data_IF_214757726515
#
_entry.id   IF_214757726515
#
_cell.length_a   1.000
_cell.length_b   1.000
_cell.length_c   1.000
_cell.angle_alpha   90.00
_cell.angle_beta   90.00
_cell.angle_gamma   90.00
#
_symmetry.space_group_name_H-M   'P 1'
#
loop_
_entity.id
_entity.type
_entity.pdbx_description
1 polymer ?
#
# COMPACT_ATOMS: atom_id res chain seq x y z
N UNK A 1 -10.85 29.60 19.70
CA UNK A 1 -11.88 29.38 19.64
C UNK A 1 -12.29 27.61 19.11
N UNK A 2 -12.40 26.74 19.89
CA UNK A 2 -12.37 25.47 19.92
C UNK A 2 -13.22 24.74 18.47
N UNK A 3 -12.76 23.85 17.73
CA UNK A 3 -13.52 23.42 16.28
C UNK A 3 -14.49 22.16 16.92
N UNK A 4 -15.71 22.67 17.18
CA UNK A 4 -15.86 21.12 17.29
C UNK A 4 -15.71 20.24 16.40
N UNK A 5 -15.20 19.06 16.49
CA UNK A 5 -15.04 17.80 15.62
C UNK A 5 -16.75 17.24 15.81
N UNK A 6 -17.45 17.82 14.42
CA UNK A 6 -18.85 17.28 14.19
C UNK A 6 -18.57 15.66 14.20
N UNK A 7 -19.03 14.81 15.18
CA UNK A 7 -19.43 12.99 14.76
C UNK A 7 -20.02 13.01 13.35
N UNK A 8 -19.26 12.39 12.74
CA UNK A 8 -20.15 11.82 11.20
C UNK A 8 -21.07 10.61 11.59
N UNK A 9 -21.85 10.71 12.00
CA UNK A 9 -22.30 9.51 11.86
C UNK A 9 -22.81 9.10 10.54
N UNK A 10 -22.52 8.09 9.89
CA UNK A 10 -22.93 7.62 8.61
C UNK A 10 -24.28 6.75 8.50
N UNK A 11 -24.93 7.32 9.14
CA UNK A 11 -26.67 6.91 8.80
C UNK A 11 -27.29 6.64 7.61
N UNK A 12 -27.22 5.01 7.14
CA UNK A 12 -27.58 5.26 5.57
C UNK A 12 -28.94 6.07 5.63
N UNK A 13 -29.20 6.58 4.42
CA UNK A 13 -30.06 7.67 4.14
C UNK A 13 -31.43 6.68 3.42
N UNK A 14 -32.52 6.70 4.08
CA UNK A 14 -33.26 5.67 4.09
C UNK A 14 -33.93 5.94 2.57
N UNK A 15 -34.22 7.39 2.02
CA UNK A 15 -34.74 7.48 0.90
C UNK A 15 -33.76 6.96 0.11
N UNK A 16 -32.94 6.83 -0.28
CA UNK A 16 -32.16 5.92 -0.91
C UNK A 16 -32.59 4.65 -0.98
N UNK A 17 -32.96 4.10 0.06
CA UNK A 17 -33.30 2.39 -0.23
C UNK A 17 -34.60 2.51 -1.13
N UNK A 18 -34.17 1.99 -2.00
CA UNK A 18 -35.54 0.99 -2.73
C UNK A 18 -36.49 0.60 -2.43
N UNK A 19 -37.48 0.71 -2.03
CA UNK A 19 -38.40 0.54 -1.27
C UNK A 19 -39.28 -0.95 -2.15
N UNK A 20 -38.93 -1.02 -3.21
CA UNK A 20 -39.66 -1.84 -4.01
C UNK A 20 -38.27 -2.67 -4.52
N UNK A 21 -37.22 -2.71 -3.55
CA UNK A 21 -36.30 -3.60 -3.78
C UNK A 21 -36.46 -5.25 -4.33
N UNK A 22 -36.95 -5.77 -4.90
CA UNK A 22 -37.04 -7.20 -4.77
C UNK A 22 -36.54 -8.22 -4.54
N UNK A 23 -34.55 -7.69 -4.53
CA UNK A 23 -33.75 -8.13 -3.68
C UNK A 23 -32.57 -8.44 -5.23
N UNK A 24 -31.64 -9.06 -4.44
CA UNK A 24 -30.59 -9.33 -5.13
C UNK A 24 -30.79 -10.76 -6.49
N UNK A 25 -31.11 -10.41 -7.71
CA UNK A 25 -31.40 -11.65 -8.16
C UNK A 25 -30.11 -11.72 -9.28
N UNK A 26 -29.84 -13.35 -8.76
CA UNK A 26 -28.71 -13.95 -9.46
C UNK A 26 -28.42 -13.55 -11.26
N UNK A 27 -27.43 -12.78 -11.67
CA UNK A 27 -27.18 -12.79 -12.75
C UNK A 27 -26.78 -14.01 -13.33
N UNK A 28 -27.64 -14.67 -14.17
CA UNK A 28 -26.76 -15.84 -15.54
C UNK A 28 -25.91 -15.42 -16.19
N UNK A 29 -25.84 -14.37 -16.54
CA UNK A 29 -25.34 -13.72 -17.65
C UNK A 29 -24.16 -13.98 -17.16
N UNK A 30 -23.04 -15.10 -18.35
CA UNK A 30 -21.89 -14.84 -18.04
C UNK A 30 -20.91 -13.94 -18.34
N UNK A 31 -20.23 -13.49 -17.24
CA UNK A 31 -19.40 -12.61 -17.10
C UNK A 31 -18.38 -12.83 -17.82
N UNK A 32 -17.76 -12.35 -18.62
CA UNK A 32 -16.50 -12.45 -19.71
C UNK A 32 -15.64 -11.82 -18.72
N UNK A 33 -14.91 -12.69 -18.45
CA UNK A 33 -13.37 -12.26 -17.94
C UNK A 33 -12.02 -13.11 -18.48
N UNK A 34 -11.30 -12.17 -18.57
CA UNK A 34 -9.96 -13.25 -19.28
C UNK A 34 -8.89 -13.22 -18.16
N UNK A 35 -8.18 -14.43 -18.04
CA UNK A 35 -7.63 -14.85 -17.14
C UNK A 35 -5.97 -14.53 -17.51
N UNK A 36 -5.06 -14.51 -17.02
CA UNK A 36 -3.49 -14.02 -17.17
C UNK A 36 -3.06 -14.96 -15.74
N UNK A 37 -2.49 -15.99 -16.31
CA UNK A 37 -1.28 -15.97 -15.40
C UNK A 37 -0.37 -15.35 -15.80
N UNK A 38 0.40 -15.72 -13.99
CA UNK A 38 1.71 -14.68 -13.82
C UNK A 38 2.73 -15.77 -13.80
N UNK A 39 3.87 -15.10 -14.91
CA UNK A 39 5.12 -15.79 -14.72
C UNK A 39 5.74 -16.16 -13.64
N UNK A 40 5.60 -15.29 -12.53
CA UNK A 40 6.42 -15.29 -11.49
C UNK A 40 5.03 -15.30 -10.21
N UNK A 41 4.90 -15.70 -8.81
CA UNK A 41 3.87 -15.90 -8.15
C UNK A 41 4.28 -14.07 -7.43
N UNK A 42 3.69 -13.95 -6.61
CA UNK A 42 3.40 -12.39 -5.74
C UNK A 42 4.52 -13.07 -4.62
N UNK A 43 5.06 -11.88 -4.55
CA UNK A 43 5.60 -11.59 -2.75
C UNK A 43 5.04 -11.72 -1.71
N UNK A 44 4.36 -12.99 -1.57
CA UNK A 44 3.74 -12.95 -0.19
C UNK A 44 4.59 -13.60 1.16
N UNK A 45 4.67 -12.89 2.24
CA UNK A 45 5.51 -13.50 3.44
C UNK A 45 4.41 -13.80 4.05
N UNK A 46 4.43 -15.01 4.67
CA UNK A 46 3.89 -16.04 5.59
C UNK A 46 3.64 -14.91 6.95
N UNK A 47 2.70 -15.50 8.24
CA UNK A 47 2.85 -15.51 9.08
C UNK A 47 4.17 -16.31 9.92
N UNK A 48 5.36 -15.81 10.46
CA UNK A 48 6.08 -16.52 11.45
C UNK A 48 5.12 -16.93 12.66
N UNK A 49 6.06 -17.75 12.90
CA UNK A 49 5.20 -18.98 14.64
C UNK A 49 5.16 -17.83 15.42
N UNK A 50 6.68 -16.87 15.62
CA UNK A 50 6.77 -15.69 16.50
C UNK A 50 5.79 -14.24 16.39
N UNK A 51 4.90 -14.40 15.26
CA UNK A 51 4.01 -13.36 14.73
C UNK A 51 2.10 -14.10 15.17
N UNK A 52 1.92 -14.61 16.02
CA UNK A 52 1.03 -15.30 16.07
C UNK A 52 -0.02 -14.15 17.11
N UNK A 53 -0.70 -13.45 16.63
CA UNK A 53 -2.10 -12.79 17.55
C UNK A 53 -2.93 -12.62 16.39
N UNK A 54 -3.74 -11.83 17.06
CA UNK A 54 -5.23 -11.80 16.18
C UNK A 54 -4.81 -10.40 15.38
N UNK A 55 -4.40 -9.73 16.05
CA UNK A 55 -3.91 -8.45 15.06
C UNK A 55 -2.74 -8.85 13.69
N UNK A 56 -1.99 -9.46 13.82
CA UNK A 56 -1.10 -10.46 12.87
C UNK A 56 -1.93 -10.90 11.85
N UNK A 57 -2.85 -11.71 12.05
CA UNK A 57 -4.10 -12.38 11.32
C UNK A 57 -4.83 -11.36 10.47
N UNK A 58 -4.80 -10.33 11.56
CA UNK A 58 -5.69 -9.18 10.61
C UNK A 58 -5.14 -8.10 10.15
N UNK A 59 -4.01 -8.23 9.93
CA UNK A 59 -3.06 -7.17 8.88
C UNK A 59 -2.88 -8.09 7.89
N UNK A 60 -2.42 -9.58 8.26
CA UNK A 60 -1.85 -10.45 6.83
C UNK A 60 -2.87 -11.41 6.17
N UNK A 61 -3.92 -11.20 6.56
CA UNK A 61 -5.42 -11.26 6.06
C UNK A 61 -6.07 -10.70 5.15
N UNK A 62 -5.84 -9.06 5.37
CA UNK A 62 -6.19 -8.08 4.60
C UNK A 62 -5.67 -7.31 3.64
N UNK A 63 -4.48 -7.78 3.53
CA UNK A 63 -3.16 -7.16 2.87
C UNK A 63 -3.70 -7.53 1.17
N UNK A 64 -3.85 -6.29 0.44
CA UNK A 64 -4.53 -6.27 -0.96
C UNK A 64 -2.77 -6.08 -1.97
N UNK A 65 -2.32 -7.47 -2.58
CA UNK A 65 -1.11 -7.68 -3.31
C UNK A 65 -1.21 -6.77 -4.56
N UNK A 66 -2.64 -6.43 -4.94
CA UNK A 66 -2.43 -5.63 -6.23
C UNK A 66 -3.00 -4.08 -5.60
N UNK A 67 -2.22 -3.20 -6.44
CA UNK A 67 -2.38 -1.38 -5.86
C UNK A 67 -2.97 -1.11 -7.00
N UNK A 68 -4.32 -0.87 -7.03
CA UNK A 68 -4.83 -0.14 -8.37
C UNK A 68 -4.71 1.59 -8.48
N UNK A 69 -4.04 1.93 -9.46
CA UNK A 69 -4.54 3.69 -10.22
C UNK A 69 -5.35 4.22 -8.90
N UNK A 70 -4.95 5.18 -8.31
CA UNK A 70 -5.75 6.00 -8.09
C UNK A 70 -6.58 7.27 -9.01
N UNK A 71 -6.37 7.89 -10.07
CA UNK A 71 -6.82 8.49 -10.69
C UNK A 71 -7.67 8.00 -11.91
N UNK A 72 -8.50 8.59 -12.46
CA UNK A 72 -9.74 7.98 -13.10
C UNK A 72 -9.45 7.21 -14.29
N UNK A 73 -8.43 6.71 -14.24
CA UNK A 73 -8.23 5.53 -15.23
C UNK A 73 -7.81 4.13 -14.53
N UNK A 74 -8.82 3.38 -14.35
CA UNK A 74 -8.97 2.02 -13.73
C UNK A 74 -7.58 1.04 -14.80
N UNK A 75 -7.03 1.49 -15.62
CA UNK A 75 -6.08 0.40 -16.91
C UNK A 75 -4.83 -0.39 -16.07
N UNK A 76 -4.19 0.73 -14.87
CA UNK A 76 -3.27 0.00 -13.88
C UNK A 76 -3.30 -0.88 -12.71
N UNK A 77 -2.90 -1.41 -12.95
CA UNK A 77 -2.73 -1.88 -11.54
C UNK A 77 -1.28 -2.84 -11.18
N UNK A 78 -0.67 -2.83 -9.94
CA UNK A 78 0.73 -2.51 -9.97
C UNK A 78 0.78 -3.71 -8.67
N UNK A 79 1.61 -4.70 -8.46
CA UNK A 79 1.69 -6.07 -7.86
C UNK A 79 3.36 -6.05 -8.02
N UNK A 80 3.84 -6.85 -6.43
CA UNK A 80 5.49 -7.06 -6.59
C UNK A 80 5.52 -8.56 -6.62
N UNK A 81 5.91 -9.13 -7.50
CA UNK A 81 6.71 -10.65 -7.30
C UNK A 81 7.52 -11.37 -6.23
N UNK A 82 7.61 -12.23 -6.71
CA UNK A 82 8.73 -13.32 -5.53
C UNK A 82 9.91 -12.99 -5.76
N UNK A 83 10.65 -12.26 -6.73
CA UNK A 83 11.81 -11.76 -7.58
C UNK A 83 11.81 -10.20 -7.35
N UNK A 84 11.07 -9.86 -5.86
CA UNK A 84 11.60 -8.11 -5.64
C UNK A 84 11.03 -7.16 -6.87
N UNK A 85 10.67 -7.34 -8.01
CA UNK A 85 10.10 -6.72 -9.07
C UNK A 85 9.02 -6.39 -8.63
N UNK A 86 8.62 -4.79 -9.18
CA UNK A 86 7.34 -4.45 -8.85
C UNK A 86 6.95 -3.95 -10.51
N UNK A 87 5.73 -4.60 -10.70
CA UNK A 87 5.40 -5.03 -12.20
C UNK A 87 4.17 -3.80 -12.23
N UNK A 88 3.60 -3.52 -13.53
CA UNK A 88 2.96 -2.82 -13.76
C UNK A 88 2.40 -3.87 -14.91
N UNK A 89 0.78 -3.88 -14.41
CA UNK A 89 -0.03 -5.03 -15.53
C UNK A 89 -1.56 -3.51 -16.20
N UNK A 90 -0.91 -3.67 -17.55
CA UNK A 90 -1.51 -2.32 -18.30
C UNK A 90 -2.60 -3.51 -18.97
N UNK A 91 -4.14 -3.51 -18.43
CA UNK A 91 -5.49 -3.84 -19.35
C UNK A 91 -5.48 -2.76 -20.50
N UNK A 92 -5.46 -3.51 -21.91
CA UNK A 92 -5.99 -2.40 -23.38
C UNK A 92 -7.24 -3.14 -23.45
N UNK A 93 -8.60 -2.09 -23.47
CA UNK A 93 -9.68 -2.44 -23.82
C UNK A 93 -10.10 -2.77 -25.25
N UNK A 94 -8.81 -2.25 -26.11
CA UNK A 94 -8.89 -2.23 -27.20
C UNK A 94 -8.47 -3.61 -28.30
N UNK A 95 -6.92 -4.30 -27.82
CA UNK A 95 -7.11 -4.84 -27.63
C UNK A 95 -7.53 -6.49 -27.09
N UNK A 96 -8.34 -5.96 -26.54
CA UNK A 96 -8.67 -7.08 -25.14
C UNK A 96 -7.00 -7.86 -24.82
N UNK A 97 -5.93 -6.79 -24.18
CA UNK A 97 -4.96 -7.65 -24.14
C UNK A 97 -4.15 -7.06 -22.59
N UNK A 98 -3.76 -8.28 -21.34
CA UNK A 98 -2.85 -7.77 -20.16
C UNK A 98 -1.83 -7.49 -20.92
N UNK A 99 -1.03 -6.26 -20.49
CA UNK A 99 0.68 -6.26 -20.80
C UNK A 99 0.68 -6.22 -19.00
N UNK A 100 2.49 -6.66 -19.24
CA UNK A 100 2.62 -7.15 -17.66
C UNK A 100 4.41 -6.73 -18.11
N UNK A 101 4.58 -5.24 -17.51
CA UNK A 101 6.00 -4.89 -17.42
C UNK A 101 6.53 -4.17 -16.04
N UNK A 102 8.16 -4.42 -15.64
CA UNK A 102 8.72 -4.18 -14.89
C UNK A 102 8.70 -2.71 -14.70
N UNK A 103 8.48 -1.87 -13.72
CA UNK A 103 8.74 -0.62 -13.41
C UNK A 103 10.00 -0.21 -12.17
N UNK A 104 10.79 -1.28 -11.62
CA UNK A 104 11.16 -0.98 -11.05
C UNK A 104 11.83 -1.90 -10.07
N UNK A 105 12.74 -2.37 -9.36
CA UNK A 105 13.09 -3.42 -8.45
C UNK A 105 13.46 -3.23 -7.06
N UNK A 106 13.24 -3.94 -6.33
CA UNK A 106 13.02 -3.54 -4.41
C UNK A 106 14.42 -3.91 -4.36
N UNK A 107 15.12 -3.17 -3.75
CA UNK A 107 16.84 -3.33 -3.44
C UNK A 107 16.60 -4.22 -2.77
N UNK A 108 17.73 -5.31 -2.46
CA UNK A 108 18.01 -6.46 -1.51
C UNK A 108 18.51 -5.31 0.00
N UNK A 109 18.14 -5.40 1.22
CA UNK A 109 18.60 -5.12 2.06
C UNK A 109 19.18 -6.17 2.88
N UNK A 110 20.46 -6.11 3.35
CA UNK A 110 21.19 -7.84 3.97
C UNK A 110 20.23 -7.38 5.58
N UNK A 111 20.04 -6.26 5.99
CA UNK A 111 19.42 -5.85 7.17
C UNK A 111 17.87 -6.68 7.18
N UNK A 112 17.01 -6.72 5.58
CA UNK A 112 16.14 -7.57 6.23
C UNK A 112 16.37 -8.93 6.20
N UNK A 113 17.40 -9.21 5.94
CA UNK A 113 17.43 -11.06 6.52
C UNK A 113 17.86 -11.47 7.54
N UNK A 114 18.01 -10.49 8.55
CA UNK A 114 18.46 -10.13 9.82
C UNK A 114 16.82 -9.63 10.33
N UNK A 115 15.90 -9.43 10.27
CA UNK A 115 14.74 -8.92 10.78
C UNK A 115 13.46 -10.07 11.37
N UNK A 116 13.60 -10.11 12.55
CA UNK A 116 12.97 -11.52 13.37
C UNK A 116 11.33 -11.08 12.77
N UNK A 117 11.06 -9.85 12.90
CA UNK A 117 9.29 -9.51 12.15
C UNK A 117 9.52 -9.15 10.94
N UNK A 118 8.72 -9.21 10.21
CA UNK A 118 8.60 -8.70 8.62
C UNK A 118 7.11 -8.65 8.27
N UNK A 119 6.86 -7.94 7.37
CA UNK A 119 5.20 -7.73 6.80
C UNK A 119 5.39 -7.86 5.30
N UNK A 120 4.27 -8.07 4.57
CA UNK A 120 4.02 -7.91 3.01
C UNK A 120 4.73 -6.37 2.60
N UNK A 121 5.16 -6.35 1.23
CA UNK A 121 5.37 -4.83 0.95
C UNK A 121 3.78 -4.42 1.04
N UNK A 122 4.07 -3.09 0.94
CA UNK A 122 3.42 -2.25 1.26
C UNK A 122 3.15 -0.59 0.25
N UNK A 123 2.55 -0.56 -0.58
CA UNK A 123 2.64 0.63 -1.69
C UNK A 123 1.50 1.12 -1.64
N UNK A 124 1.67 2.84 -1.67
CA UNK A 124 0.86 3.56 -1.79
C UNK A 124 0.99 4.67 -3.19
N UNK A 125 0.02 4.70 -3.89
CA UNK A 125 0.38 5.83 -4.96
C UNK A 125 0.03 7.15 -3.95
N UNK A 126 0.40 8.54 -4.42
CA UNK A 126 0.18 9.43 -4.14
C UNK A 126 -0.34 10.42 -4.85
N UNK A 127 0.46 11.07 -5.99
CA UNK A 127 0.28 11.75 -7.21
C UNK A 127 0.13 10.68 -8.43
N UNK A 128 0.15 11.48 -9.26
CA UNK A 128 0.60 11.20 -10.93
C UNK A 128 1.74 10.28 -11.25
N UNK A 129 2.64 11.34 -10.36
CA UNK A 129 4.00 10.45 -10.28
C UNK A 129 4.95 10.30 -8.86
N UNK A 130 4.01 10.59 -8.02
CA UNK A 130 4.82 9.78 -6.63
C UNK A 130 4.50 8.41 -6.17
N UNK A 131 5.10 7.98 -5.66
CA UNK A 131 4.38 6.75 -4.95
C UNK A 131 5.42 6.62 -3.69
N UNK A 132 4.92 5.55 -2.64
CA UNK A 132 5.61 5.42 -1.15
C UNK A 132 5.52 3.92 -1.27
N UNK A 133 6.69 3.43 -1.00
CA UNK A 133 6.73 1.62 -0.46
C UNK A 133 7.33 1.43 0.71
N UNK A 134 7.17 0.68 1.38
CA UNK A 134 7.66 -0.21 2.06
C UNK A 134 8.19 -1.75 1.83
N UNK A 135 9.61 -2.22 2.13
CA UNK A 135 9.75 -3.38 1.57
C UNK A 135 9.16 -4.50 2.76
N UNK A 136 8.47 -3.80 4.18
CA UNK A 136 8.19 -4.87 5.47
C UNK A 136 9.12 -5.43 6.16
N UNK A 137 10.30 -4.63 5.80
CA UNK A 137 11.33 -4.98 6.59
C UNK A 137 12.21 -3.86 7.34
N UNK A 138 11.49 -2.49 7.28
CA UNK A 138 12.26 -1.62 7.84
C UNK A 138 12.54 -0.22 6.85
N UNK A 139 12.60 -0.84 5.51
CA UNK A 139 12.98 -0.39 4.28
C UNK A 139 11.89 0.96 3.79
N UNK A 140 12.00 1.95 3.76
CA UNK A 140 10.93 3.00 2.95
C UNK A 140 11.58 3.81 1.96
N UNK A 141 10.77 3.58 0.72
CA UNK A 141 11.44 4.51 -0.47
C UNK A 141 9.72 5.39 -0.52
N UNK A 142 10.66 6.43 -1.02
CA UNK A 142 10.15 7.52 -2.01
C UNK A 142 10.13 7.50 -3.38
N UNK A 143 9.46 7.04 -3.94
CA UNK A 143 9.36 6.99 -5.71
C UNK A 143 8.75 7.21 -6.79
N UNK A 144 9.97 8.20 -7.37
CA UNK A 144 9.19 9.24 -8.61
C UNK A 144 8.67 8.19 -10.19
N UNK A 145 7.35 8.40 -10.25
CA UNK A 145 7.08 7.24 -11.39
C UNK A 145 7.06 7.70 -12.48
N UNK A 146 7.50 9.16 -12.62
CA UNK A 146 7.37 9.54 -13.89
C UNK A 146 5.98 9.70 -14.34
N UNK A 147 5.29 9.86 -15.53
CA UNK A 147 3.93 9.88 -16.07
C UNK A 147 3.44 8.48 -16.19
N UNK A 148 2.74 7.83 -14.91
CA UNK A 148 2.26 6.28 -15.21
C UNK A 148 1.46 5.89 -16.20
N UNK A 149 0.86 6.97 -17.17
CA UNK A 149 0.01 6.47 -18.24
C UNK A 149 0.98 6.07 -19.53
N UNK A 150 2.49 6.88 -19.30
CA UNK A 150 3.44 6.37 -20.19
C UNK A 150 4.21 5.23 -19.42
N UNK A 151 5.09 4.31 -20.35
CA UNK A 151 5.97 3.53 -19.82
C UNK A 151 7.72 3.87 -19.19
N UNK A 152 7.35 3.89 -18.46
CA UNK A 152 8.67 4.49 -17.51
C UNK A 152 9.37 3.65 -16.32
N UNK A 153 10.39 3.58 -16.42
CA UNK A 153 10.87 2.76 -15.36
C UNK A 153 10.90 3.90 -14.07
N UNK A 154 10.94 3.40 -12.67
CA UNK A 154 10.65 4.30 -11.62
C UNK A 154 12.15 4.48 -10.65
N UNK A 155 12.27 5.89 -9.96
CA UNK A 155 13.37 6.18 -10.16
C UNK A 155 13.15 6.48 -8.22
N UNK A 156 14.09 5.98 -7.50
CA UNK A 156 14.36 6.22 -6.21
C UNK A 156 14.86 7.42 -5.77
N UNK A 157 14.00 8.36 -5.46
CA UNK A 157 14.06 9.43 -5.08
C UNK A 157 14.55 9.64 -3.53
N UNK A 158 13.92 8.93 -2.82
CA UNK A 158 14.38 9.16 -0.82
C UNK A 158 14.40 7.68 -0.46
N UNK A 159 15.31 7.41 0.14
CA UNK A 159 15.47 6.02 0.90
C UNK A 159 16.12 5.96 2.23
N UNK A 160 15.51 5.11 3.35
CA UNK A 160 15.54 5.12 4.88
C UNK A 160 15.36 3.80 4.96
N UNK A 161 16.68 3.15 5.66
CA UNK A 161 16.41 1.69 6.45
C UNK A 161 15.65 2.02 7.43
N UNK A 162 16.56 2.85 8.57
CA UNK A 162 16.40 3.41 9.64
C UNK A 162 14.98 4.34 10.29
N UNK A 163 13.91 4.70 9.31
CA UNK A 163 12.48 5.26 9.61
C UNK A 163 12.02 5.38 11.08
N UNK A 164 12.10 4.48 11.94
CA UNK A 164 11.85 4.10 12.94
C UNK A 164 13.17 2.88 13.47
N UNK A 165 13.78 3.54 14.01
CA UNK A 165 14.19 2.46 15.32
C UNK A 165 14.79 1.31 14.71
N UNK A 166 15.44 0.40 13.44
CA UNK A 166 15.09 0.05 13.31
C UNK A 166 14.02 -0.90 12.74
N UNK A 167 13.05 -1.09 13.53
CA UNK A 167 11.84 -1.72 13.73
C UNK A 167 10.83 -2.02 12.11
N UNK A 168 10.71 -3.44 11.95
CA UNK A 168 9.89 -3.31 10.79
C UNK A 168 8.65 -2.91 11.31
N UNK A 169 8.06 -2.26 9.87
CA UNK A 169 6.54 -1.89 9.60
C UNK A 169 5.65 -2.39 8.23
N UNK A 170 4.65 -1.67 8.18
CA UNK A 170 3.74 -1.22 6.75
C UNK A 170 3.42 -0.18 6.57
N UNK A 171 3.06 -0.02 5.33
CA UNK A 171 2.74 1.35 5.12
C UNK A 171 0.77 1.26 5.35
N UNK A 172 0.10 1.73 6.59
CA UNK A 172 -1.67 1.77 6.74
C UNK A 172 -1.89 2.96 5.03
N UNK A 173 -1.25 3.80 5.38
CA UNK A 173 -1.83 4.74 4.48
C UNK A 173 -0.81 5.82 4.13
N UNK A 174 -1.03 6.85 3.11
CA UNK A 174 -0.16 7.78 2.72
C UNK A 174 -0.76 8.87 2.24
N UNK A 175 -0.39 10.11 2.34
CA UNK A 175 -1.08 11.31 1.69
C UNK A 175 -0.25 12.52 1.70
N UNK A 176 -0.22 13.14 -0.14
CA UNK A 176 0.75 14.16 -0.44
C UNK A 176 -0.01 15.21 -0.10
N UNK A 177 0.23 16.36 0.77
CA UNK A 177 -0.30 17.59 1.13
C UNK A 177 0.04 19.08 0.77
N UNK A 178 0.06 19.57 -0.72
CA UNK A 178 1.32 20.57 -0.77
C UNK A 178 2.62 19.51 -1.26
N UNK A 179 3.44 20.17 0.07
CA UNK A 179 4.63 19.53 -0.27
C UNK A 179 5.23 18.59 1.18
N UNK A 180 3.94 18.24 1.79
CA UNK A 180 4.41 17.49 2.99
C UNK A 180 3.90 16.06 2.40
N UNK A 181 4.85 15.17 3.15
CA UNK A 181 4.38 14.22 2.36
C UNK A 181 3.62 13.15 4.18
N UNK A 182 2.53 13.10 4.50
CA UNK A 182 2.02 12.21 5.73
C UNK A 182 2.27 10.69 5.45
N UNK A 183 2.83 10.01 6.33
CA UNK A 183 2.48 8.52 5.96
C UNK A 183 2.35 7.99 7.24
N UNK A 184 1.28 6.90 7.49
CA UNK A 184 0.81 6.35 8.44
C UNK A 184 1.67 4.45 8.66
N UNK A 185 2.16 4.67 9.14
CA UNK A 185 3.33 3.20 9.83
C UNK A 185 2.35 2.73 10.52
N UNK A 186 2.32 1.14 10.60
CA UNK A 186 1.68 0.42 11.86
C UNK A 186 2.79 -0.63 11.98
N UNK A 187 2.72 -0.84 13.19
CA UNK A 187 3.64 -2.12 13.39
C UNK A 187 3.04 -2.76 14.60
N UNK A 188 3.04 -4.15 14.98
CA UNK A 188 2.54 -4.72 15.80
C UNK A 188 3.97 -4.86 17.34
N UNK A 189 3.45 -4.52 18.15
CA UNK A 189 4.20 -5.04 19.04
C UNK A 189 4.26 -6.16 20.21
N UNK A 190 4.61 -7.15 20.10
CA UNK A 190 4.43 -8.39 20.75
C UNK A 190 4.95 -8.21 22.05
N UNK A 191 3.88 -8.16 23.14
CA UNK A 191 4.13 -8.27 25.15
C UNK A 191 3.59 -9.78 25.17
N UNK A 192 4.55 -9.61 26.39
CA UNK A 192 3.96 -11.25 27.04
C UNK A 192 2.60 -12.04 27.22
N UNK A 193 1.22 -10.74 26.89
CA UNK A 193 0.37 -11.24 27.18
C UNK A 193 -0.71 -10.68 26.44
N UNK A 194 -0.19 -9.53 25.43
CA UNK A 194 -1.13 -9.03 24.67
C UNK A 194 0.01 -8.30 23.57
N UNK A 195 -0.70 -8.63 22.13
CA UNK A 195 -0.30 -7.63 21.14
C UNK A 195 -0.84 -6.58 20.56
N UNK A 196 -0.15 -5.19 20.83
CA UNK A 196 -0.66 -4.11 20.50
C UNK A 196 -0.04 -3.40 18.85
N UNK A 197 -1.25 -3.03 18.27
CA UNK A 197 -1.26 -2.46 17.10
C UNK A 197 -0.44 -0.71 17.72
N UNK A 198 1.08 -0.51 16.66
CA UNK A 198 1.78 0.93 17.48
C UNK A 198 1.10 1.47 16.17
N UNK A 199 0.97 2.73 15.81
CA UNK A 199 0.42 3.59 14.90
C UNK A 199 1.52 4.85 15.16
N UNK A 200 2.10 4.94 13.92
CA UNK A 200 3.02 6.08 14.24
C UNK A 200 2.51 6.90 12.27
N UNK A 201 2.17 8.14 13.21
CA UNK A 201 2.23 9.31 11.75
C UNK A 201 3.95 9.90 11.64
N UNK A 202 4.23 9.76 10.22
CA UNK A 202 5.68 10.17 9.99
C UNK A 202 5.59 11.88 8.51
N UNK A 203 6.00 12.78 9.03
CA UNK A 203 5.60 13.57 8.09
C UNK A 203 7.31 13.97 7.50
N UNK A 204 7.05 14.06 6.38
CA UNK A 204 8.00 14.20 5.48
C UNK A 204 8.20 15.71 4.91
N UNK A 205 9.38 16.89 4.87
CA UNK A 205 8.79 18.43 4.12
C UNK A 205 10.40 18.40 3.44
N UNK A 206 10.14 18.90 2.43
CA UNK A 206 11.32 19.29 1.67
C UNK A 206 11.62 20.74 1.88
N UNK A 207 13.03 20.31 2.77
CA UNK A 207 13.93 21.76 3.07
C UNK A 207 15.14 21.59 2.14
N UNK A 208 15.37 21.91 1.38
CA UNK A 208 16.18 22.53 0.60
C UNK A 208 16.80 21.05 -0.29
N UNK A 209 16.21 20.73 -1.06
CA UNK A 209 16.75 19.46 -1.76
C UNK A 209 16.94 18.06 -0.82
N UNK A 210 16.39 18.12 0.16
CA UNK A 210 16.41 16.77 0.95
C UNK A 210 15.14 16.87 1.45
N UNK A 211 14.43 15.17 1.73
CA UNK A 211 13.09 14.92 2.45
C UNK A 211 13.41 14.89 3.65
N UNK A 212 13.74 15.68 4.69
CA UNK A 212 13.88 15.52 5.86
C UNK A 212 12.28 15.00 6.86
N UNK A 213 12.19 14.48 7.90
CA UNK A 213 11.69 13.87 8.70
C UNK A 213 11.33 14.54 9.48
N UNK A 214 10.19 15.64 9.42
CA UNK A 214 9.72 16.57 10.38
C UNK A 214 9.25 16.05 12.02
N UNK A 215 8.26 14.76 12.03
CA UNK A 215 8.12 14.27 13.32
C UNK A 215 7.78 13.14 13.37
N UNK A 216 7.53 12.60 14.22
CA UNK A 216 6.93 11.24 14.51
C UNK A 216 5.85 11.36 15.63
N UNK A 217 4.36 10.94 15.69
CA UNK A 217 3.71 11.12 17.07
C UNK A 217 3.54 9.65 16.83
N UNK A 218 3.12 8.89 18.19
CA UNK A 218 2.87 7.88 18.20
C UNK A 218 0.89 7.69 18.53
N UNK A 219 0.03 7.22 18.62
CA UNK A 219 -1.07 6.89 18.26
C UNK A 219 -1.36 5.84 19.27
#
# INVERSE_FOLDING_TARGET
>A
MASQTQLLELKPDINLLNSNFDGYKLSLKRTNFIRHELESPIHRILLDPRQYSFLHAKIFGLNNFLVGETSDSYENVYFVDQHRHLNKANFSTYTNTLKISKVWTIPTNEAATQCVVKYNVSLKLLSENLAVLSDGTGAFFLLNTGHRGIECEWQTIYFSNQLYECKSFYIQDAVLKGTELHVLLCMIQQGDKKAQLNTHWVTFSNETDSLIKLSTRKF
#
